data_IF_959231870830
#
_entry.id   IF_959231870830
#
_cell.length_a   1.000
_cell.length_b   1.000
_cell.length_c   1.000
_cell.angle_alpha   90.00
_cell.angle_beta   90.00
_cell.angle_gamma   90.00
#
_symmetry.space_group_name_H-M   'P 1'
#
loop_
_entity.id
_entity.type
_entity.pdbx_description
1 polymer ?
#
# COMPACT_ATOMS: atom_id res chain seq x y z
N UNK A 1 -37.20 -13.33 45.76
CA UNK A 1 -36.95 -13.17 44.06
C UNK A 1 -36.49 -11.95 43.85
N UNK A 2 -35.27 -12.36 43.51
CA UNK A 2 -33.82 -11.84 42.79
C UNK A 2 -33.21 -12.62 41.60
N UNK A 3 -33.63 -12.14 40.38
CA UNK A 3 -33.07 -12.95 39.18
C UNK A 3 -33.65 -11.85 38.19
N UNK A 4 -33.91 -10.52 38.18
CA UNK A 4 -34.09 -9.39 37.10
C UNK A 4 -32.97 -8.16 36.91
N UNK A 5 -31.80 -8.63 36.93
CA UNK A 5 -30.73 -7.65 36.64
C UNK A 5 -29.44 -7.94 36.19
N UNK A 6 -29.84 -9.37 35.47
CA UNK A 6 -28.39 -9.98 34.48
C UNK A 6 -28.81 -9.56 32.92
N UNK A 7 -29.48 -8.83 32.66
CA UNK A 7 -30.00 -9.51 30.69
C UNK A 7 -29.31 -7.80 30.05
N UNK A 8 -28.86 -6.66 30.75
CA UNK A 8 -28.63 -5.51 30.30
C UNK A 8 -27.24 -4.98 30.33
N UNK A 9 -26.45 -6.06 30.48
CA UNK A 9 -24.98 -5.70 30.70
C UNK A 9 -23.94 -6.37 28.84
N UNK A 10 -24.91 -6.77 28.02
CA UNK A 10 -24.00 -7.89 27.20
C UNK A 10 -24.47 -7.72 25.68
N UNK A 11 -24.84 -6.28 25.59
CA UNK A 11 -25.01 -5.92 24.37
C UNK A 11 -24.01 -4.76 23.82
N UNK A 12 -22.74 -4.35 24.57
CA UNK A 12 -21.95 -3.21 24.02
C UNK A 12 -20.62 -3.45 23.55
N UNK A 13 -19.88 -4.39 23.66
CA UNK A 13 -18.66 -4.49 22.74
C UNK A 13 -18.53 -4.59 21.25
N UNK A 14 -20.06 -4.98 20.86
CA UNK A 14 -19.69 -5.28 19.22
C UNK A 14 -19.61 -3.85 18.32
N UNK A 15 -19.40 -2.89 18.63
CA UNK A 15 -19.30 -1.82 17.91
C UNK A 15 -18.16 -1.02 17.78
N UNK A 16 -16.90 -1.62 18.53
CA UNK A 16 -15.86 -0.68 18.65
C UNK A 16 -14.60 -1.73 17.80
N UNK A 17 -15.14 -2.52 16.55
CA UNK A 17 -14.42 -2.71 15.37
C UNK A 17 -15.03 -2.29 14.08
N UNK A 18 -15.62 -0.76 14.27
CA UNK A 18 -16.64 -0.29 13.28
C UNK A 18 -15.56 1.25 12.76
N UNK A 19 -14.59 1.67 13.79
CA UNK A 19 -14.04 3.00 13.65
C UNK A 19 -11.99 2.97 13.51
N UNK A 20 -11.95 2.77 12.73
CA UNK A 20 -10.41 2.67 12.05
C UNK A 20 -10.60 3.08 10.74
N UNK A 21 -11.63 3.52 9.89
CA UNK A 21 -11.29 3.66 8.61
C UNK A 21 -10.35 5.13 8.68
N UNK A 22 -9.08 4.95 8.76
CA UNK A 22 -8.12 5.95 8.63
C UNK A 22 -8.19 6.98 6.93
N UNK A 23 -8.65 8.22 6.83
CA UNK A 23 -8.69 8.61 6.17
C UNK A 23 -7.21 8.39 4.70
N UNK A 24 -7.44 7.45 4.29
CA UNK A 24 -6.59 7.12 3.22
C UNK A 24 -5.81 8.21 2.51
N UNK A 25 -5.80 9.32 2.55
CA UNK A 25 -5.11 10.55 2.58
C UNK A 25 -3.81 10.99 3.22
N UNK A 26 -4.56 10.74 4.54
CA UNK A 26 -2.87 11.27 5.44
C UNK A 26 -2.09 10.64 5.49
N UNK A 27 -2.15 9.07 5.70
CA UNK A 27 -0.89 8.02 5.57
C UNK A 27 -0.10 8.48 4.12
N UNK A 28 -1.22 8.51 2.96
CA UNK A 28 0.17 8.21 2.12
C UNK A 28 1.17 9.61 1.98
N UNK A 29 0.43 10.51 1.96
CA UNK A 29 1.74 12.05 2.16
C UNK A 29 3.21 11.68 2.89
N UNK A 30 2.67 11.21 4.07
CA UNK A 30 3.90 10.80 5.26
C UNK A 30 4.98 9.80 4.45
N UNK A 31 4.24 8.76 4.10
CA UNK A 31 5.35 7.76 3.51
C UNK A 31 6.45 8.49 2.27
N UNK A 32 6.47 9.54 1.94
CA UNK A 32 7.60 9.40 1.19
C UNK A 32 8.26 10.85 1.45
N UNK A 33 8.17 11.22 2.96
CA UNK A 33 8.59 12.03 3.42
C UNK A 33 10.07 10.95 4.46
N UNK A 34 11.12 10.74 3.52
CA UNK A 34 12.43 9.90 3.74
C UNK A 34 13.32 10.46 4.73
N UNK A 35 13.83 10.05 5.99
CA UNK A 35 14.91 10.60 6.21
C UNK A 35 16.21 10.52 5.47
N UNK A 36 17.09 11.58 5.51
CA UNK A 36 18.44 11.71 4.56
C UNK A 36 19.04 10.53 4.26
N UNK A 37 19.11 9.75 5.28
CA UNK A 37 20.02 8.27 5.36
C UNK A 37 19.27 7.12 4.74
N UNK A 38 17.95 7.17 3.98
CA UNK A 38 16.95 5.95 3.79
C UNK A 38 17.78 5.61 2.72
N UNK A 39 17.99 4.20 2.96
CA UNK A 39 18.44 3.29 1.83
C UNK A 39 17.44 2.32 1.11
N UNK A 40 17.48 2.05 -0.14
CA UNK A 40 16.12 1.30 -1.03
C UNK A 40 16.14 0.27 -0.21
N UNK A 41 15.00 -0.37 -0.34
CA UNK A 41 14.84 -2.55 0.53
C UNK A 41 15.75 -2.72 -0.91
N UNK A 42 15.06 -2.43 -2.04
CA UNK A 42 16.12 -3.02 -3.17
C UNK A 42 16.73 -2.51 -4.25
N UNK A 43 17.51 -2.92 -5.00
CA UNK A 43 18.37 -2.04 -6.24
C UNK A 43 17.63 -3.20 -7.46
N UNK A 44 16.39 -2.07 -8.17
CA UNK A 44 16.07 -2.51 -9.47
C UNK A 44 16.11 -1.95 -10.31
N UNK A 45 16.52 -1.76 -11.05
CA UNK A 45 16.60 -0.44 -12.02
C UNK A 45 15.67 -0.88 -13.32
N UNK A 46 15.05 -2.65 -13.37
CA UNK A 46 14.00 -2.10 -14.02
C UNK A 46 12.78 -2.13 -13.37
N UNK A 47 12.56 -2.00 -12.44
CA UNK A 47 11.29 -1.42 -11.84
C UNK A 47 11.56 0.12 -11.50
N UNK A 48 12.28 0.55 -11.60
CA UNK A 48 12.44 2.21 -11.35
C UNK A 48 12.33 2.48 -13.01
N UNK A 49 12.44 2.45 -13.89
CA UNK A 49 12.39 2.58 -15.03
C UNK A 49 10.79 2.51 -15.76
N UNK A 50 10.45 1.08 -15.18
CA UNK A 50 8.80 1.35 -15.66
C UNK A 50 8.27 2.03 -14.93
N UNK A 51 8.28 2.28 -13.46
CA UNK A 51 7.69 3.65 -12.61
C UNK A 51 8.35 4.93 -13.22
N UNK A 52 8.94 5.12 -13.63
CA UNK A 52 9.27 6.62 -13.95
C UNK A 52 8.50 6.46 -15.58
N UNK A 53 8.92 6.08 -16.56
CA UNK A 53 8.13 5.98 -17.95
C UNK A 53 6.51 6.10 -17.43
N UNK A 54 5.79 5.23 -16.71
CA UNK A 54 4.17 5.36 -16.14
C UNK A 54 3.99 6.38 -15.58
N UNK A 55 4.93 7.02 -14.86
CA UNK A 55 4.60 8.67 -14.19
C UNK A 55 5.32 9.39 -15.19
N UNK A 56 5.53 9.65 -16.36
CA UNK A 56 6.46 10.74 -16.90
C UNK A 56 7.63 11.40 -16.38
N UNK A 57 8.24 10.79 -15.68
CA UNK A 57 8.92 11.24 -14.76
C UNK A 57 10.35 10.51 -14.88
N UNK A 58 11.87 11.37 -14.49
CA UNK A 58 13.23 10.61 -14.61
C UNK A 58 13.46 9.36 -13.27
N UNK A 59 14.02 8.60 -13.88
CA UNK A 59 14.66 7.38 -12.96
C UNK A 59 15.00 7.73 -11.63
N UNK A 60 15.78 9.05 -11.34
CA UNK A 60 16.16 9.57 -10.25
C UNK A 60 15.31 10.30 -9.26
N UNK A 61 13.82 10.43 -9.75
CA UNK A 61 12.83 10.81 -9.00
C UNK A 61 11.64 10.03 -8.22
N UNK A 62 12.44 8.74 -8.66
CA UNK A 62 11.97 7.47 -8.52
C UNK A 62 12.42 6.76 -7.47
N UNK A 63 11.90 6.75 -5.71
CA UNK A 63 12.96 5.94 -4.90
C UNK A 63 11.50 4.68 -4.15
N UNK A 64 11.87 4.00 -4.28
CA UNK A 64 11.15 2.56 -3.92
C UNK A 64 11.34 2.51 -2.59
N UNK A 65 10.79 2.38 -1.71
CA UNK A 65 10.20 2.63 -0.37
C UNK A 65 10.01 1.28 0.82
N UNK A 66 8.94 0.64 -0.13
CA UNK A 66 8.44 -0.71 -0.07
C UNK A 66 8.53 -2.38 -1.02
N UNK A 67 8.99 -2.93 -0.58
CA UNK A 67 8.96 -4.19 -1.81
C UNK A 67 9.01 -5.71 -1.30
N UNK A 68 7.92 -6.04 -1.16
CA UNK A 68 7.20 -7.39 -0.98
C UNK A 68 7.32 -8.40 -2.15
N UNK A 69 8.75 -9.11 -1.93
CA UNK A 69 8.70 -10.44 -3.17
C UNK A 69 7.78 -11.81 -3.06
N UNK A 70 7.57 -12.19 -3.84
CA UNK A 70 7.07 -13.54 -3.96
C UNK A 70 7.30 -14.51 -4.89
N UNK A 71 7.21 -15.76 -5.24
CA UNK A 71 7.42 -16.48 -6.31
C UNK A 71 7.28 -16.40 -7.23
N UNK A 72 7.70 -15.37 -8.45
CA UNK A 72 7.07 -14.50 -9.59
C UNK A 72 6.05 -13.83 -9.15
N UNK A 73 5.67 -13.58 -8.56
CA UNK A 73 5.04 -11.78 -7.93
C UNK A 73 5.88 -10.89 -6.97
N UNK A 74 5.01 -9.96 -6.90
CA UNK A 74 5.53 -8.59 -5.97
C UNK A 74 4.97 -7.98 -5.72
N UNK A 75 5.03 -6.89 -4.75
CA UNK A 75 4.28 -5.56 -4.45
C UNK A 75 4.82 -4.65 -4.21
N UNK A 76 5.41 -3.38 -4.74
CA UNK A 76 6.47 -2.72 -4.80
C UNK A 76 5.65 -1.14 -4.68
N UNK A 77 6.48 -0.54 -3.16
CA UNK A 77 5.61 1.05 -3.02
C UNK A 77 6.71 1.71 -3.38
N UNK A 78 6.57 2.81 -4.39
CA UNK A 78 7.31 3.96 -5.02
C UNK A 78 7.14 5.06 -5.12
N UNK A 79 7.71 6.23 -4.25
CA UNK A 79 7.28 7.43 -4.00
C UNK A 79 7.92 8.47 -5.40
N UNK A 80 6.84 9.41 -6.09
CA UNK A 80 7.20 9.45 -7.40
C UNK A 80 6.18 11.48 -6.71
N UNK A 81 7.60 11.99 -6.94
CA UNK A 81 6.57 13.56 -6.60
C UNK A 81 6.39 14.19 -5.73
N UNK A 82 6.63 13.29 -4.09
CA UNK A 82 6.03 13.11 -3.03
C UNK A 82 5.18 12.06 -2.67
N UNK A 83 4.51 11.60 -3.60
CA UNK A 83 3.08 10.60 -3.75
C UNK A 83 3.81 9.39 -3.76
N UNK A 84 3.19 7.94 -2.89
CA UNK A 84 3.44 7.18 -2.97
C UNK A 84 2.46 6.53 -4.03
N UNK A 85 3.42 5.50 -4.99
CA UNK A 85 2.50 4.76 -5.80
C UNK A 85 2.59 3.49 -5.97
N UNK A 86 1.93 2.14 -5.76
CA UNK A 86 1.95 1.26 -5.44
C UNK A 86 1.94 0.30 -6.47
N UNK A 87 2.55 -0.73 -7.31
CA UNK A 87 2.87 -1.17 -8.24
C UNK A 87 3.27 -2.93 -8.38
N UNK A 88 2.42 -3.61 -8.68
CA UNK A 88 2.20 -5.41 -8.49
C UNK A 88 3.25 -5.44 -9.45
N UNK A 89 4.02 -6.57 -9.62
CA UNK A 89 4.58 -7.25 -10.11
C UNK A 89 4.01 -9.33 -10.68
N UNK A 90 3.57 -9.29 -12.13
CA UNK A 90 3.04 -10.64 -12.55
C UNK A 90 3.83 -10.87 -13.47
N UNK A 91 4.40 -12.10 -12.81
CA UNK A 91 5.64 -12.87 -13.86
C UNK A 91 6.56 -11.52 -14.50
N UNK A 92 6.83 -11.56 -15.14
CA UNK A 92 7.90 -10.49 -16.34
C UNK A 92 7.44 -9.04 -16.02
N UNK A 93 6.12 -8.92 -15.94
CA UNK A 93 4.99 -7.43 -16.43
C UNK A 93 4.88 -7.17 -14.60
N UNK A 94 5.33 -5.77 -14.57
CA UNK A 94 4.85 -4.56 -13.49
C UNK A 94 3.36 -4.06 -14.11
N UNK A 95 2.85 -3.31 -13.01
CA UNK A 95 1.58 -2.92 -13.18
C UNK A 95 0.79 -2.05 -12.08
N UNK A 96 0.48 -0.94 -12.52
CA UNK A 96 -0.10 -0.09 -11.52
C UNK A 96 -1.06 -0.58 -11.00
N UNK A 97 -1.39 0.04 -8.87
CA UNK A 97 -2.46 -0.69 -8.30
C UNK A 97 -3.97 -0.18 -8.64
N UNK A 98 -4.36 -1.03 -8.89
CA UNK A 98 -6.29 -0.61 -9.74
C UNK A 98 -6.05 -0.68 -11.38
N UNK A 99 -5.42 -0.72 -11.83
CA UNK A 99 -5.51 -0.75 -13.17
C UNK A 99 -4.75 -2.51 -14.26
N UNK A 100 -5.60 -3.27 -13.00
CA UNK A 100 -4.99 -5.04 -13.29
C UNK A 100 -6.14 -4.85 -13.78
N UNK A 101 -6.11 -5.57 -15.77
CA UNK A 101 -6.77 -5.96 -16.32
C UNK A 101 -7.58 -7.29 -15.86
N UNK A 102 -6.72 -8.45 -15.13
CA UNK A 102 -6.85 -9.63 -15.11
C UNK A 102 -8.08 -9.69 -13.53
N UNK A 103 -8.15 -8.76 -12.52
CA UNK A 103 -8.74 -8.75 -11.81
C UNK A 103 -10.43 -9.02 -11.72
N UNK A 104 -11.20 -9.11 -12.92
CA UNK A 104 -12.17 -9.29 -13.41
C UNK A 104 -12.47 -10.68 -13.72
N UNK A 105 -11.29 -11.08 -13.72
CA UNK A 105 -10.93 -12.93 -14.09
C UNK A 105 -11.93 -13.88 -12.87
N UNK A 106 -13.38 -13.88 -13.13
CA UNK A 106 -14.45 -15.02 -12.43
C UNK A 106 -13.99 -16.62 -12.56
#
# INVERSE_FOLDING_TARGET
MKKLIFTLMFALPTFYFAQEEKPKESQTAKECNLPKDFKEPIKNNRLKKFVAIDNGVDEKEVTIIRAQNGFGSGIYTACVKGQPIQYQKMGTVFMREGKNPFSNAK
#
